data_IF_235228757236
#
_entry.id   IF_235228757236
#
_cell.length_a   1.000
_cell.length_b   1.000
_cell.length_c   1.000
_cell.angle_alpha   90.00
_cell.angle_beta   90.00
_cell.angle_gamma   90.00
#
_symmetry.space_group_name_H-M   'P 1'
#
loop_
_entity.id
_entity.type
_entity.pdbx_description
1 polymer ?
#
# COMPACT_ATOMS: atom_id res chain seq x y z
N UNK A 1 65.41 -4.95 -13.47
CA UNK A 1 64.98 -4.17 -14.25
C UNK A 1 64.08 -4.13 -14.64
N UNK A 2 62.83 -3.44 -14.79
CA UNK A 2 61.48 -3.06 -14.65
C UNK A 2 60.87 -3.05 -16.22
N UNK A 3 60.12 -3.72 -16.80
CA UNK A 3 58.84 -3.15 -17.50
C UNK A 3 57.53 -3.88 -17.21
N UNK A 4 56.69 -3.17 -16.22
CA UNK A 4 55.18 -3.99 -16.62
C UNK A 4 54.66 -2.95 -17.64
N UNK A 5 53.55 -3.67 -18.35
CA UNK A 5 52.39 -2.94 -18.60
C UNK A 5 51.65 -4.12 -19.92
N UNK A 6 50.76 -4.33 -20.15
CA UNK A 6 49.45 -4.02 -19.70
C UNK A 6 48.05 -5.00 -20.39
N UNK A 7 47.34 -5.42 -19.52
CA UNK A 7 46.06 -5.16 -19.79
C UNK A 7 45.22 -5.53 -20.76
N UNK A 8 44.03 -6.33 -20.05
CA UNK A 8 42.95 -6.88 -21.04
C UNK A 8 42.00 -7.81 -20.32
N UNK A 9 41.50 -7.23 -19.13
CA UNK A 9 40.11 -7.72 -18.16
C UNK A 9 38.87 -7.61 -19.14
N UNK A 10 38.78 -8.95 -19.56
CA UNK A 10 37.36 -9.17 -20.31
C UNK A 10 36.28 -9.27 -19.16
N UNK A 11 35.72 -8.05 -18.75
CA UNK A 11 34.73 -7.94 -18.09
C UNK A 11 33.25 -8.68 -18.74
N UNK A 12 33.24 -10.00 -18.36
CA UNK A 12 31.83 -10.61 -18.21
C UNK A 12 30.65 -10.04 -17.46
N UNK A 13 30.01 -9.15 -17.92
CA UNK A 13 28.97 -8.71 -17.63
C UNK A 13 28.29 -9.48 -17.02
N UNK A 14 28.21 -10.01 -15.46
CA UNK A 14 27.44 -10.66 -14.76
C UNK A 14 25.91 -10.14 -14.76
N UNK A 15 25.26 -10.75 -16.01
CA UNK A 15 23.68 -10.51 -15.24
C UNK A 15 23.54 -11.25 -13.86
N UNK A 16 23.18 -10.24 -13.16
CA UNK A 16 22.69 -10.39 -11.97
C UNK A 16 21.43 -11.69 -11.63
N UNK A 17 21.33 -13.11 -11.36
CA UNK A 17 20.25 -14.13 -11.47
C UNK A 17 19.30 -13.23 -10.33
N UNK A 18 17.99 -13.12 -10.73
CA UNK A 18 16.58 -13.35 -10.15
C UNK A 18 16.34 -13.99 -9.76
N UNK A 19 16.51 -13.89 -8.06
CA UNK A 19 16.33 -14.93 -7.41
C UNK A 19 14.59 -15.24 -7.10
N UNK A 20 14.73 -16.67 -8.20
CA UNK A 20 13.59 -17.68 -7.39
C UNK A 20 13.31 -18.00 -6.00
N UNK A 21 12.90 -16.93 -5.05
CA UNK A 21 12.70 -17.36 -3.70
C UNK A 21 13.79 -17.38 -2.74
N UNK A 22 14.10 -15.78 -2.26
CA UNK A 22 14.40 -15.85 -0.64
C UNK A 22 13.97 -14.52 0.02
N UNK A 23 14.26 -13.96 1.16
CA UNK A 23 13.49 -12.88 1.52
C UNK A 23 13.69 -11.39 0.97
N UNK A 24 12.06 -11.14 0.49
CA UNK A 24 12.56 -10.35 -0.82
C UNK A 24 11.73 -10.99 -2.24
N UNK A 25 10.82 -11.98 -1.34
CA UNK A 25 10.98 -12.70 -2.53
C UNK A 25 10.08 -12.94 -3.90
N UNK A 26 9.24 -11.83 -3.99
CA UNK A 26 8.20 -11.39 -4.77
C UNK A 26 8.59 -9.93 -5.07
N UNK A 27 8.59 -9.62 -6.61
CA UNK A 27 9.11 -8.50 -7.23
C UNK A 27 7.57 -7.86 -7.55
N UNK A 28 7.63 -6.44 -6.99
CA UNK A 28 6.13 -5.59 -7.17
C UNK A 28 5.75 -4.92 -8.23
N UNK A 29 6.74 -5.40 -9.10
CA UNK A 29 6.37 -4.58 -10.93
C UNK A 29 7.41 -3.16 -10.67
N UNK A 30 6.38 -2.18 -11.30
CA UNK A 30 7.05 -0.69 -11.27
C UNK A 30 7.41 -0.14 -9.72
N UNK A 31 6.99 -0.78 -8.80
CA UNK A 31 6.93 -0.26 -7.39
C UNK A 31 8.40 -0.67 -7.01
N UNK A 32 9.03 -1.39 -7.21
CA UNK A 32 10.54 -2.21 -6.81
C UNK A 32 11.04 -0.94 -6.20
N UNK A 33 11.10 -0.10 -7.33
CA UNK A 33 12.00 1.30 -7.28
C UNK A 33 11.91 2.27 -5.99
N UNK A 34 10.36 2.38 -5.71
CA UNK A 34 10.22 2.88 -4.64
C UNK A 34 10.16 2.47 -3.64
N UNK A 35 10.41 0.60 -3.24
CA UNK A 35 10.29 -0.10 -1.74
C UNK A 35 11.52 0.21 -1.21
N UNK A 36 11.43 0.07 -0.04
CA UNK A 36 12.18 0.04 0.89
C UNK A 36 11.64 -1.15 1.84
N UNK A 37 12.49 -2.34 1.71
CA UNK A 37 11.79 -3.34 3.07
C UNK A 37 13.00 -3.66 4.19
N UNK A 38 11.91 -2.56 5.20
CA UNK A 38 12.89 -2.61 6.41
C UNK A 38 12.84 -3.59 6.97
N UNK A 39 13.48 -4.55 6.85
CA UNK A 39 14.04 -6.02 7.91
C UNK A 39 15.41 -6.72 7.40
N UNK A 40 15.85 -6.90 7.87
CA UNK A 40 17.26 -7.48 7.90
C UNK A 40 17.53 -8.88 6.71
N UNK A 41 18.45 -8.29 5.43
CA UNK A 41 18.30 -9.81 4.99
C UNK A 41 18.59 -10.80 5.62
N UNK A 42 18.23 -12.28 4.80
CA UNK A 42 18.07 -13.26 5.39
C UNK A 42 17.50 -13.66 6.93
N UNK A 43 16.50 -12.85 6.98
CA UNK A 43 15.91 -12.94 8.17
C UNK A 43 14.07 -13.14 7.81
N UNK A 44 13.22 -13.96 8.54
CA UNK A 44 12.33 -13.90 8.31
C UNK A 44 10.90 -12.96 8.75
N UNK A 45 10.62 -11.56 7.81
CA UNK A 45 9.42 -10.68 8.46
C UNK A 45 8.29 -11.12 8.78
N UNK A 46 7.70 -10.36 9.64
CA UNK A 46 6.46 -10.66 10.14
C UNK A 46 5.42 -10.57 9.22
N UNK A 47 4.45 -11.68 9.09
CA UNK A 47 3.53 -12.40 8.58
C UNK A 47 2.97 -10.75 7.93
N UNK A 48 2.38 -9.78 8.04
CA UNK A 48 1.82 -8.61 8.04
C UNK A 48 2.73 -8.48 6.81
N UNK A 49 4.12 -7.72 7.08
CA UNK A 49 5.07 -7.03 5.67
C UNK A 49 5.20 -8.07 4.93
N UNK A 50 5.29 -9.92 4.80
CA UNK A 50 4.67 -10.17 4.12
C UNK A 50 3.41 -10.10 3.16
N UNK A 51 2.19 -10.01 3.65
CA UNK A 51 0.80 -9.99 2.83
C UNK A 51 1.17 -8.48 2.32
N UNK A 52 1.62 -7.05 2.81
CA UNK A 52 1.96 -6.41 2.57
C UNK A 52 2.49 -6.17 0.78
N UNK A 53 4.14 -7.03 1.01
CA UNK A 53 4.85 -7.54 -0.31
C UNK A 53 3.51 -7.97 -1.47
N UNK A 54 3.05 -9.40 -0.81
CA UNK A 54 1.79 -10.04 -1.95
C UNK A 54 0.70 -8.80 -2.32
N UNK A 55 0.59 -8.01 -1.70
CA UNK A 55 -0.54 -6.52 -1.76
C UNK A 55 -0.45 -5.69 -2.83
N UNK A 56 1.11 -5.30 -2.80
CA UNK A 56 2.21 -4.52 -3.99
C UNK A 56 1.81 -5.45 -5.21
N UNK A 57 2.46 -6.78 -4.92
CA UNK A 57 2.73 -7.56 -6.15
C UNK A 57 1.34 -7.87 -6.65
N UNK A 58 -0.04 -7.76 -6.03
CA UNK A 58 -1.33 -7.98 -6.84
C UNK A 58 -1.50 -6.84 -7.56
N UNK A 59 -0.79 -5.49 -7.46
CA UNK A 59 -1.63 -3.70 -8.23
C UNK A 59 -1.40 -4.31 -9.73
N UNK A 60 -2.18 -4.22 -10.41
CA UNK A 60 -2.27 -3.70 -12.12
C UNK A 60 -1.01 -3.39 -12.41
N UNK A 61 -0.15 -3.85 -13.59
CA UNK A 61 0.61 -2.92 -14.29
C UNK A 61 1.16 -1.55 -14.48
N UNK A 62 -0.23 -1.54 -15.16
CA UNK A 62 -0.43 0.43 -15.78
C UNK A 62 -0.74 1.23 -14.10
N UNK A 63 -1.17 0.41 -13.50
CA UNK A 63 -1.57 1.35 -12.00
C UNK A 63 -0.45 1.49 -11.43
N UNK A 64 0.88 0.25 -11.41
CA UNK A 64 1.95 -0.11 -10.65
C UNK A 64 2.70 1.06 -10.90
N UNK A 65 2.90 1.33 -12.46
CA UNK A 65 3.58 2.39 -12.71
C UNK A 65 3.09 4.27 -12.45
N UNK A 66 1.97 4.11 -12.84
CA UNK A 66 1.50 5.73 -12.64
C UNK A 66 1.59 5.67 -10.69
N UNK A 67 1.74 5.14 -10.06
CA UNK A 67 1.63 4.86 -8.44
C UNK A 67 3.25 4.84 -8.28
N UNK A 68 4.38 4.33 -9.28
CA UNK A 68 5.44 4.60 -9.21
C UNK A 68 6.23 6.11 -9.29
N UNK A 69 5.49 6.96 -10.57
CA UNK A 69 5.32 7.95 -10.74
C UNK A 69 5.40 9.01 -9.43
N UNK A 70 4.17 8.76 -8.72
CA UNK A 70 3.19 9.13 -7.92
C UNK A 70 3.69 9.46 -6.76
N UNK A 71 4.08 8.36 -6.39
CA UNK A 71 5.14 7.99 -4.92
C UNK A 71 6.61 8.45 -4.91
N UNK A 72 6.92 9.88 -4.91
CA UNK A 72 7.81 10.05 -4.77
C UNK A 72 9.01 10.71 -3.20
N UNK A 73 7.98 9.68 -2.63
CA UNK A 73 8.64 9.86 -1.31
C UNK A 73 8.88 8.55 -0.77
N UNK A 74 8.51 7.61 -1.65
CA UNK A 74 8.55 5.90 -1.80
C UNK A 74 7.49 5.46 -0.78
N UNK A 75 7.77 4.20 -0.72
CA UNK A 75 7.33 3.12 0.28
C UNK A 75 8.35 2.32 0.80
N UNK A 76 7.70 1.94 2.27
CA UNK A 76 8.42 1.90 3.38
C UNK A 76 7.18 0.44 4.01
N UNK A 77 7.76 -1.09 3.65
CA UNK A 77 7.34 -2.22 4.62
C UNK A 77 7.87 -2.48 5.78
N UNK A 78 7.88 -2.69 6.61
CA UNK A 78 8.55 -3.01 8.35
C UNK A 78 7.70 -3.62 9.03
N UNK A 79 8.67 -4.11 10.45
CA UNK A 79 8.07 -4.74 11.69
C UNK A 79 7.55 -3.21 12.36
N UNK A 80 6.73 -3.59 13.25
CA UNK A 80 6.19 -2.70 14.31
C UNK A 80 5.17 -2.02 13.47
N UNK A 81 4.30 -0.62 14.60
CA UNK A 81 4.13 0.62 14.09
C UNK A 81 4.56 1.63 13.04
N UNK A 82 3.92 2.21 13.05
CA UNK A 82 4.26 3.57 11.59
C UNK A 82 5.54 4.45 12.05
N UNK A 83 6.16 5.12 13.43
CA UNK A 83 7.07 5.56 13.98
C UNK A 83 8.14 4.74 13.99
N UNK A 84 8.42 3.11 14.03
CA UNK A 84 9.33 2.64 14.21
C UNK A 84 10.05 2.52 12.49
N UNK A 85 8.85 3.01 11.30
CA UNK A 85 9.22 2.59 9.89
C UNK A 85 10.71 3.77 10.04
N UNK A 86 11.30 3.47 9.29
CA UNK A 86 12.70 4.29 8.49
C UNK A 86 12.00 5.52 7.81
N UNK A 87 11.99 6.86 8.45
CA UNK A 87 11.75 8.29 7.90
C UNK A 87 10.48 8.61 7.90
N UNK A 88 9.64 7.57 9.44
CA UNK A 88 8.31 8.02 9.89
C UNK A 88 8.21 8.44 11.26
N UNK A 89 10.27 8.31 12.10
CA UNK A 89 10.15 8.58 13.50
C UNK A 89 9.35 9.94 14.22
N UNK A 90 9.28 10.89 12.84
CA UNK A 90 8.83 12.23 13.43
C UNK A 90 7.23 11.93 14.22
N UNK A 91 6.85 10.83 13.63
CA UNK A 91 5.38 10.54 14.45
C UNK A 91 5.21 9.47 16.39
N UNK A 92 6.29 9.69 16.28
CA UNK A 92 6.25 9.07 17.67
C UNK A 92 6.06 10.07 18.70
N UNK A 93 4.91 9.67 20.24
CA UNK A 93 3.83 10.29 20.62
C UNK A 93 3.12 11.18 20.40
N UNK A 94 2.75 11.32 18.61
CA UNK A 94 2.01 11.87 17.84
C UNK A 94 0.91 11.68 18.35
N UNK A 95 -0.47 12.74 18.61
CA UNK A 95 -1.75 11.95 18.41
C UNK A 95 -2.37 11.37 16.64
N UNK A 96 -3.35 10.55 17.15
CA UNK A 96 -4.21 10.37 16.11
C UNK A 96 -5.27 11.56 15.57
N UNK A 97 -5.23 11.66 14.02
CA UNK A 97 -6.00 13.14 14.38
C UNK A 97 -7.62 12.48 14.42
N UNK A 98 -8.09 11.52 13.97
CA UNK A 98 -9.38 11.03 14.29
C UNK A 98 -9.65 9.73 15.32
N UNK A 99 -8.75 9.51 15.87
CA UNK A 99 -9.17 8.19 16.92
C UNK A 99 -8.17 8.01 17.94
N UNK A 100 -8.32 7.95 19.01
CA UNK A 100 -7.96 7.55 20.62
C UNK A 100 -6.65 7.18 20.38
N UNK A 101 -5.32 7.63 21.12
CA UNK A 101 -3.93 7.06 20.82
C UNK A 101 -3.44 7.95 19.99
N UNK A 102 -1.93 7.74 20.08
CA UNK A 102 -1.18 7.84 19.10
C UNK A 102 -0.89 7.12 18.11
N UNK A 103 0.19 7.35 17.29
CA UNK A 103 0.99 6.59 16.06
C UNK A 103 1.39 5.41 16.19
N UNK A 104 1.86 5.13 17.61
CA UNK A 104 2.61 3.61 17.65
C UNK A 104 0.86 3.03 17.83
N UNK A 105 0.19 2.75 17.74
CA UNK A 105 -0.81 2.26 17.36
C UNK A 105 -1.46 2.23 15.54
N UNK A 106 -0.74 2.78 14.93
CA UNK A 106 -1.07 2.27 13.61
C UNK A 106 -0.41 1.46 12.62
N UNK A 107 -0.97 0.83 12.13
CA UNK A 107 0.07 0.46 11.20
C UNK A 107 -0.25 0.71 9.53
N UNK A 108 -0.68 1.94 9.41
CA UNK A 108 -0.62 2.48 7.73
C UNK A 108 -0.29 3.90 7.89
N UNK A 109 -0.11 4.30 6.97
CA UNK A 109 0.09 5.82 7.04
C UNK A 109 0.24 5.92 5.19
N UNK A 110 -0.51 6.69 4.52
CA UNK A 110 -0.09 7.31 3.51
C UNK A 110 0.41 9.04 3.74
N UNK A 111 1.51 9.69 3.85
CA UNK A 111 1.52 11.10 3.86
C UNK A 111 1.43 11.85 2.40
N UNK A 112 0.19 12.58 1.99
CA UNK A 112 0.33 13.45 0.91
C UNK A 112 1.44 14.41 0.60
N UNK A 113 2.24 14.80 1.42
CA UNK A 113 2.49 15.85 1.18
C UNK A 113 3.89 15.84 0.63
N UNK A 114 4.35 14.40 1.08
CA UNK A 114 5.98 13.63 0.95
C UNK A 114 5.21 12.42 -0.34
N UNK A 115 3.94 12.27 -0.32
CA UNK A 115 3.45 11.17 -1.62
C UNK A 115 3.89 9.77 -0.86
N UNK A 116 4.48 9.92 -0.03
CA UNK A 116 4.85 8.28 0.84
C UNK A 116 3.93 7.14 1.67
N UNK A 117 4.33 6.44 1.52
CA UNK A 117 3.85 4.90 2.30
C UNK A 117 4.43 4.63 3.65
N UNK A 118 4.09 4.21 4.80
CA UNK A 118 4.88 3.12 5.59
C UNK A 118 3.49 2.20 5.84
N UNK A 119 4.28 0.99 6.29
CA UNK A 119 3.50 0.08 6.27
C UNK A 119 4.33 -1.05 7.10
N UNK A 120 3.28 -1.29 8.71
CA UNK A 120 4.18 -1.49 9.84
C UNK A 120 3.74 -2.58 9.77
N UNK A 121 3.71 -3.64 10.58
CA UNK A 121 2.75 -5.01 11.50
C UNK A 121 2.41 -5.32 12.70
N UNK A 122 2.00 -4.13 13.05
CA UNK A 122 1.07 -4.28 14.13
C UNK A 122 -0.25 -4.49 13.23
N UNK A 123 -1.15 -5.01 14.61
CA UNK A 123 -2.55 -5.86 14.02
C UNK A 123 -3.60 -4.25 13.45
N UNK A 124 -4.06 -4.58 12.31
CA UNK A 124 -5.26 -3.45 11.64
C UNK A 124 -6.47 -4.06 11.78
N UNK A 125 -7.65 -3.29 11.57
CA UNK A 125 -9.19 -3.63 11.35
C UNK A 125 -9.12 -4.19 10.28
N UNK A 126 -8.26 -3.27 9.04
CA UNK A 126 -8.13 -2.94 7.56
C UNK A 126 -8.25 -4.55 6.66
N UNK A 127 -8.88 -4.72 5.54
CA UNK A 127 -8.40 -6.06 4.47
C UNK A 127 -7.16 -6.30 4.28
N UNK A 128 -6.19 -5.07 3.95
CA UNK A 128 -4.79 -5.02 4.11
C UNK A 128 -4.56 -3.58 4.15
N UNK A 129 -3.75 -3.23 5.03
CA UNK A 129 -3.20 -2.01 5.60
C UNK A 129 -2.53 -1.60 4.22
N UNK A 130 -1.79 -2.26 3.43
CA UNK A 130 -1.30 -1.71 2.29
C UNK A 130 -2.44 -1.85 1.37
N UNK A 131 -3.14 -2.47 1.06
CA UNK A 131 -3.84 -1.70 0.09
C UNK A 131 -4.91 -1.02 0.33
N UNK A 132 -5.24 -0.76 1.70
CA UNK A 132 -5.30 0.73 2.05
C UNK A 132 -5.19 1.70 2.00
N UNK A 133 -3.82 1.88 2.26
CA UNK A 133 -2.63 3.20 2.17
C UNK A 133 -2.19 3.61 0.55
N UNK A 134 -2.41 2.50 -0.44
CA UNK A 134 -2.46 2.33 -1.66
C UNK A 134 -3.96 3.20 -1.73
N UNK A 135 -4.93 2.41 -1.48
CA UNK A 135 -5.96 3.33 -1.50
C UNK A 135 -6.13 4.96 -2.04
N UNK A 136 -5.27 5.61 -0.32
CA UNK A 136 -5.66 6.53 -0.10
C UNK A 136 -4.39 7.23 -1.37
N UNK A 137 -3.09 6.96 -1.87
CA UNK A 137 -2.71 7.06 -2.61
C UNK A 137 -2.83 7.10 -3.76
N UNK A 138 -3.84 6.59 -4.74
CA UNK A 138 -4.47 6.45 -5.62
C UNK A 138 -5.63 7.09 -5.63
N UNK A 139 -6.76 7.76 -4.36
CA UNK A 139 -7.49 9.08 -4.44
C UNK A 139 -6.64 9.99 -4.46
N UNK A 140 -5.33 10.73 -4.46
CA UNK A 140 -4.88 11.72 -4.14
C UNK A 140 -4.16 11.57 -5.93
N UNK A 141 -3.68 10.90 -6.11
CA UNK A 141 -3.39 10.22 -7.62
C UNK A 141 -4.24 10.69 -8.41
N UNK A 142 -5.31 10.08 -8.22
CA UNK A 142 -6.89 11.05 -9.35
C UNK A 142 -7.33 11.91 -9.22
N UNK A 143 -6.79 12.93 -8.40
CA UNK A 143 -7.67 14.28 -8.22
C UNK A 143 -8.99 13.84 -7.35
N UNK A 144 -8.90 13.03 -6.17
CA UNK A 144 -9.85 12.57 -5.01
C UNK A 144 -11.10 12.07 -5.71
N UNK A 145 -11.16 11.06 -6.04
CA UNK A 145 -12.29 10.37 -6.92
C UNK A 145 -13.68 9.66 -5.78
N UNK A 146 -12.64 9.72 -4.57
CA UNK A 146 -13.70 9.78 -3.38
C UNK A 146 -14.52 11.14 -3.19
N UNK A 147 -13.90 12.17 -3.45
CA UNK A 147 -14.62 13.35 -3.25
C UNK A 147 -16.13 13.60 -4.54
N UNK A 148 -15.99 12.73 -5.71
CA UNK A 148 -17.26 12.85 -6.86
C UNK A 148 -18.57 12.19 -5.81
N UNK A 149 -19.73 12.64 -6.77
CA UNK A 149 -20.66 12.78 -6.74
C UNK A 149 -21.34 11.57 -6.40
N UNK A 150 -20.42 10.50 -7.12
CA UNK A 150 -20.71 8.92 -6.76
C UNK A 150 -20.64 8.20 -5.58
N UNK A 151 -19.70 8.76 -5.22
CA UNK A 151 -18.88 8.21 -4.05
C UNK A 151 -19.31 8.90 -2.71
N UNK A 152 -20.03 9.99 -2.82
CA UNK A 152 -20.67 11.00 -1.70
C UNK A 152 -22.28 10.46 -1.69
N UNK A 153 -22.81 9.83 -2.47
CA UNK A 153 -24.23 9.45 -2.62
C UNK A 153 -24.04 7.75 -2.17
N UNK A 154 -23.15 7.00 -2.58
CA UNK A 154 -23.07 5.66 -2.35
C UNK A 154 -22.43 5.68 -0.62
N UNK A 155 -21.52 6.94 -0.04
CA UNK A 155 -21.34 6.66 1.40
C UNK A 155 -22.52 7.49 2.01
N UNK A 156 -23.45 8.15 1.74
CA UNK A 156 -24.50 8.75 2.20
C UNK A 156 -25.54 7.35 2.28
N UNK A 157 -26.43 6.01 1.12
CA UNK A 157 -27.08 5.36 1.12
C UNK A 157 -26.11 4.08 2.30
N UNK A 158 -25.19 4.21 2.62
CA UNK A 158 -24.76 3.37 3.61
C UNK A 158 -24.11 3.41 4.75
N UNK A 159 -24.01 4.81 5.02
CA UNK A 159 -23.43 5.26 6.54
C UNK A 159 -24.02 5.21 7.60
N UNK A 160 -25.28 4.63 7.69
CA UNK A 160 -25.82 4.20 8.84
C UNK A 160 -24.58 2.72 9.18
N UNK A 161 -24.46 1.61 8.48
CA UNK A 161 -24.26 0.76 8.62
C UNK A 161 -22.44 0.63 8.92
N UNK A 162 -22.00 1.67 8.02
CA UNK A 162 -20.10 1.90 8.34
C UNK A 162 -19.98 1.94 9.79
N UNK A 163 -18.70 1.38 10.22
CA UNK A 163 -18.52 1.52 11.50
C UNK A 163 -17.06 2.86 11.15
N UNK A 164 -16.81 3.75 12.09
CA UNK A 164 -15.79 4.39 12.55
C UNK A 164 -14.70 3.67 11.88
N UNK A 165 -13.44 4.10 11.37
CA UNK A 165 -13.78 5.45 10.11
C UNK A 165 -14.66 5.71 9.64
N UNK A 166 -14.92 5.14 8.39
CA UNK A 166 -15.90 4.90 6.92
C UNK A 166 -16.88 5.60 7.43
N UNK A 167 -17.37 5.73 8.14
CA UNK A 167 -18.87 6.20 8.77
C UNK A 167 -18.69 7.84 8.55
N UNK A 168 -17.48 8.49 8.84
CA UNK A 168 -17.18 9.88 9.09
C UNK A 168 -16.39 10.47 7.40
N UNK A 169 -15.58 9.47 7.11
CA UNK A 169 -14.62 10.12 6.19
C UNK A 169 -15.03 9.11 5.08
N UNK A 170 -15.23 9.91 3.78
CA UNK A 170 -15.60 8.62 2.07
C UNK A 170 -14.20 8.38 1.89
N UNK A 171 -13.15 9.54 1.81
CA UNK A 171 -11.79 8.53 1.92
C UNK A 171 -11.05 7.47 2.37
N UNK A 172 -12.10 7.03 3.26
CA UNK A 172 -11.14 5.93 4.43
C UNK A 172 -12.46 5.15 3.88
N UNK A 173 -13.36 5.46 3.43
CA UNK A 173 -13.65 3.98 2.58
C UNK A 173 -13.80 3.88 1.16
N UNK A 174 -12.91 4.41 0.69
CA UNK A 174 -12.56 4.19 -0.86
C UNK A 174 -11.31 3.33 -0.55
N UNK A 175 -10.39 4.10 0.18
CA UNK A 175 -9.19 3.09 0.85
C UNK A 175 -9.35 1.59 0.59
N UNK A 176 -10.62 1.68 2.01
CA UNK A 176 -10.84 0.09 2.52
C UNK A 176 -11.74 -0.95 1.12
N UNK A 177 -12.33 -0.18 0.28
CA UNK A 177 -12.99 -0.24 -0.78
C UNK A 177 -11.94 -0.65 -1.81
N UNK A 178 -10.64 -0.40 -1.57
CA UNK A 178 -9.85 -0.47 -2.88
C UNK A 178 -8.86 -1.82 -2.26
N UNK A 179 -8.57 -1.84 -1.43
CA UNK A 179 -8.24 -2.77 -0.56
C UNK A 179 -8.72 -4.23 -0.58
N UNK A 180 -10.20 -4.24 -0.02
CA UNK A 180 -11.29 -4.95 -0.47
C UNK A 180 -11.14 -5.56 -1.99
N UNK A 181 -11.04 -4.71 -2.84
CA UNK A 181 -10.98 -5.28 -4.43
C UNK A 181 -9.76 -5.92 -4.90
N UNK A 182 -8.62 -5.00 -4.39
CA UNK A 182 -7.40 -5.58 -4.92
C UNK A 182 -6.82 -6.59 -4.35
N UNK A 183 -7.48 -7.16 -2.75
CA UNK A 183 -6.86 -8.32 -2.43
C UNK A 183 -8.10 -9.11 -2.70
N UNK A 184 -8.80 -9.14 -3.51
CA UNK A 184 -10.17 -10.36 -3.87
C UNK A 184 -10.94 -10.70 -2.76
N UNK A 185 -11.51 -9.80 -1.70
CA UNK A 185 -12.12 -9.79 -0.26
C UNK A 185 -13.18 -9.35 -0.63
N UNK A 186 -14.14 -9.96 -1.39
CA UNK A 186 -15.73 -9.47 -2.20
C UNK A 186 -16.86 -10.16 -0.91
N UNK A 187 -16.90 -10.92 0.30
CA UNK A 187 -17.49 -10.93 1.78
C UNK A 187 -16.88 -9.96 2.43
N UNK A 188 -15.78 -9.20 2.77
CA UNK A 188 -15.52 -8.00 3.13
C UNK A 188 -16.26 -6.90 2.67
N UNK A 189 -15.94 -6.39 1.63
CA UNK A 189 -16.88 -5.92 0.38
C UNK A 189 -17.85 -5.60 1.42
N UNK A 190 -18.89 -6.87 0.90
CA UNK A 190 -20.27 -7.05 1.14
C UNK A 190 -20.64 -6.23 2.92
N UNK A 191 -19.77 -7.11 3.61
CA UNK A 191 -19.90 -6.41 4.86
C UNK A 191 -19.47 -5.22 5.30
N UNK A 192 -18.82 -4.64 4.73
CA UNK A 192 -18.17 -3.36 4.95
C UNK A 192 -19.52 -1.92 4.45
N UNK A 193 -19.85 -2.41 3.41
CA UNK A 193 -21.24 -1.62 3.29
C UNK A 193 -22.65 -2.07 3.28
N UNK A 194 -22.22 -3.00 3.84
CA UNK A 194 -24.10 -3.66 4.57
C UNK A 194 -25.07 -4.16 3.27
N UNK A 195 -24.63 -3.65 2.00
CA UNK A 195 -25.64 -4.31 1.10
C UNK A 195 -24.44 -4.63 -0.49
N UNK A 196 -25.05 -6.01 -0.90
CA UNK A 196 -24.31 -6.41 -1.74
C UNK A 196 -24.78 -5.75 -3.01
N UNK A 197 -25.72 -5.03 -3.43
CA UNK A 197 -25.54 -4.08 -4.46
C UNK A 197 -24.73 -3.68 -5.05
N UNK A 198 -24.68 -2.59 -3.42
CA UNK A 198 -23.85 -1.19 -3.55
C UNK A 198 -22.42 -1.85 -3.61
N UNK A 199 -21.92 -3.18 -2.78
CA UNK A 199 -20.68 -3.77 -3.08
C UNK A 199 -20.28 -4.11 -4.85
N UNK A 200 -21.26 -5.08 -4.88
CA UNK A 200 -21.15 -4.88 -6.64
C UNK A 200 -20.57 -3.92 -7.52
N UNK A 201 -21.38 -2.93 -7.29
CA UNK A 201 -21.19 -1.63 -7.93
C UNK A 201 -19.59 -0.92 -7.42
N UNK A 202 -19.35 -1.02 -6.59
CA UNK A 202 -18.00 -0.58 -6.25
C UNK A 202 -16.69 -1.43 -6.67
N UNK A 203 -17.29 -2.54 -6.60
CA UNK A 203 -16.05 -3.47 -7.58
C UNK A 203 -16.26 -3.52 -8.95
N UNK A 204 -17.05 -3.35 -9.49
CA UNK A 204 -17.13 -3.20 -11.03
C UNK A 204 -16.58 -1.96 -10.99
N UNK A 205 -17.09 -0.35 -10.06
CA UNK A 205 -16.05 0.75 -10.80
C UNK A 205 -14.80 0.46 -10.50
N UNK A 206 -14.37 0.02 -9.12
CA UNK A 206 -12.69 0.04 -8.92
C UNK A 206 -11.74 -1.37 -10.23
N UNK A 207 -12.88 -2.45 -10.11
CA UNK A 207 -12.19 -3.17 -11.11
C UNK A 207 -11.99 -2.41 -12.74
N UNK A 208 -13.01 -1.86 -13.53
CA UNK A 208 -12.88 -0.98 -14.63
C UNK A 208 -11.75 0.39 -14.57
N UNK A 209 -11.99 1.35 -14.05
CA UNK A 209 -11.08 2.27 -13.43
C UNK A 209 -9.55 1.47 -13.15
N UNK A 210 -9.31 0.72 -12.37
CA UNK A 210 -7.55 -0.03 -12.06
C UNK A 210 -7.75 -0.72 -12.78
N UNK A 211 -7.94 -1.66 -13.39
CA UNK A 211 -7.33 -2.82 -14.23
C UNK A 211 -7.60 -3.96 -13.19
N UNK A 212 -8.15 -4.18 -12.00
CA UNK A 212 -8.12 -4.99 -11.21
C UNK A 212 -9.29 -5.77 -11.83
N UNK A 213 -8.56 -7.36 -11.92
CA UNK A 213 -9.77 -8.43 -12.39
C UNK A 213 -9.10 -9.60 -11.08
#
# INVERSE_FOLDING_TARGET
>A
MVIATDGMECRERGVVPHSRGRPGWLHVGALEIRLTRAWRPGTFPPSESLLAVMTLAAVPRPLGARLAGHLSGGLVVGPGAVPDLPGFEKLREVPLPLQEGTWERSAGVYDPALRRIGVGSVPSPSASVCGHELGHAVDDLDGRPSASRWWLLLHASCRRHLAPPYRQEVAELFAESFACVLTRRAGRLIRLLGDEHAAQQVYQWMAATYGMR
#
